data_IF_946192024077
#
_entry.id   IF_946192024077
#
_cell.length_a   1.000
_cell.length_b   1.000
_cell.length_c   1.000
_cell.angle_alpha   90.00
_cell.angle_beta   90.00
_cell.angle_gamma   90.00
#
_symmetry.space_group_name_H-M   'P 1'
#
loop_
_entity.id
_entity.type
_entity.pdbx_description
1 polymer ?
#
# COMPACT_ATOMS: atom_id res chain seq x y z
N UNK A 1 -18.31 6.25 3.35
CA UNK A 1 -19.12 6.91 2.57
C UNK A 1 -18.22 7.51 2.25
N UNK A 2 -17.85 8.72 1.46
CA UNK A 2 -17.20 9.32 1.18
C UNK A 2 -16.19 8.40 0.15
N UNK A 3 -15.34 7.52 0.67
CA UNK A 3 -14.84 6.60 0.15
C UNK A 3 -15.05 5.84 -1.60
N UNK A 4 -16.55 5.47 -1.17
CA UNK A 4 -16.76 4.85 -2.35
C UNK A 4 -16.81 5.42 -3.25
N UNK A 5 -16.78 6.83 -3.73
CA UNK A 5 -17.03 7.11 -4.55
C UNK A 5 -15.77 6.83 -5.43
N UNK A 6 -14.47 6.62 -4.57
CA UNK A 6 -13.08 6.49 -5.31
C UNK A 6 -13.64 5.33 -6.77
N UNK A 7 -13.68 4.58 -6.41
CA UNK A 7 -14.10 3.35 -7.03
C UNK A 7 -15.29 3.31 -8.08
N UNK A 8 -15.00 3.23 -9.18
CA UNK A 8 -16.40 3.34 -9.93
C UNK A 8 -16.65 1.40 -10.54
N UNK A 9 -17.63 0.89 -10.89
CA UNK A 9 -17.84 -0.11 -11.58
C UNK A 9 -18.39 0.34 -13.39
N UNK A 10 -17.53 -0.67 -13.77
CA UNK A 10 -17.41 -0.13 -15.62
C UNK A 10 -17.60 -1.61 -16.15
N UNK A 11 -18.42 -2.05 -16.71
CA UNK A 11 -18.44 -3.62 -17.90
C UNK A 11 -17.85 -4.39 -16.95
N UNK A 12 -18.16 -4.37 -15.24
CA UNK A 12 -18.13 -5.50 -14.40
C UNK A 12 -16.91 -5.46 -13.74
N UNK A 13 -16.19 -4.64 -14.22
CA UNK A 13 -14.44 -3.99 -13.23
C UNK A 13 -14.48 -3.08 -12.90
N UNK A 14 -14.21 -2.85 -11.61
CA UNK A 14 -13.89 -1.85 -10.53
C UNK A 14 -12.56 -0.87 -11.31
N UNK A 15 -13.15 0.42 -11.61
CA UNK A 15 -11.87 1.61 -12.24
C UNK A 15 -11.59 2.44 -11.30
N UNK A 16 -11.09 3.13 -11.03
CA UNK A 16 -10.35 3.74 -10.45
C UNK A 16 -9.73 5.11 -11.38
N UNK A 17 -10.03 6.17 -11.18
CA UNK A 17 -9.57 7.55 -12.09
C UNK A 17 -8.23 7.78 -11.15
N UNK A 18 -7.75 8.76 -11.99
CA UNK A 18 -6.42 9.19 -11.53
C UNK A 18 -6.81 10.55 -11.14
N UNK A 19 -7.61 10.75 -11.12
CA UNK A 19 -7.74 12.04 -9.85
C UNK A 19 -7.97 11.31 -8.24
N UNK A 20 -8.33 10.37 -8.78
CA UNK A 20 -8.70 9.61 -6.90
C UNK A 20 -7.54 8.71 -6.70
N UNK A 21 -6.04 8.64 -7.28
CA UNK A 21 -5.24 8.03 -6.48
C UNK A 21 -4.91 8.55 -5.29
N UNK A 22 -4.64 7.40 -4.57
CA UNK A 22 -3.87 7.67 -3.27
C UNK A 22 -2.82 6.84 -2.53
N UNK A 23 -1.86 6.92 -2.30
CA UNK A 23 -0.99 6.01 -1.61
C UNK A 23 -1.62 5.08 -1.40
N UNK A 24 -0.68 3.35 -2.11
CA UNK A 24 -0.94 2.45 -2.31
C UNK A 24 -2.54 1.93 -2.96
N UNK A 25 -2.81 2.60 -3.70
CA UNK A 25 -3.72 1.98 -4.61
C UNK A 25 -3.00 1.58 -5.65
N UNK A 26 -3.28 0.23 -5.83
CA UNK A 26 -3.12 -0.39 -7.51
C UNK A 26 -4.24 -0.43 -8.30
N UNK A 27 -3.16 -0.62 -9.68
CA UNK A 27 -4.01 -0.50 -10.87
C UNK A 27 -3.90 -1.03 -11.81
N UNK A 28 -3.99 -1.47 -12.96
CA UNK A 28 -3.23 -1.87 -13.80
C UNK A 28 -3.61 -0.96 -15.02
N UNK A 29 -2.11 -0.93 -16.17
CA UNK A 29 -2.09 -0.16 -17.09
C UNK A 29 -1.20 -1.07 -17.80
N UNK A 30 -1.34 -0.99 -19.64
CA UNK A 30 -0.74 -1.52 -20.29
C UNK A 30 0.03 -2.80 -19.94
N UNK A 31 -1.57 -3.68 -19.43
CA UNK A 31 -0.83 -5.22 -18.93
C UNK A 31 0.19 -4.97 -17.62
N UNK A 32 0.39 -4.52 -17.05
CA UNK A 32 1.22 -4.51 -15.94
C UNK A 32 0.33 -3.82 -14.48
N UNK A 33 0.62 -4.08 -13.15
CA UNK A 33 -0.03 -3.57 -12.49
C UNK A 33 0.87 -2.81 -11.42
N UNK A 34 0.44 -1.72 -11.44
CA UNK A 34 1.43 -0.54 -10.54
C UNK A 34 0.33 0.03 -9.55
N UNK A 35 1.37 0.30 -8.37
CA UNK A 35 1.06 0.72 -7.37
C UNK A 35 1.36 2.33 -6.95
N UNK A 36 0.84 3.15 -6.35
CA UNK A 36 0.82 4.74 -5.75
C UNK A 36 1.81 4.52 -5.00
N UNK A 37 3.08 5.15 -5.07
CA UNK A 37 4.01 5.14 -4.10
C UNK A 37 3.47 6.50 -3.31
N UNK A 38 3.42 7.69 -4.68
CA UNK A 38 3.42 9.08 -4.49
C UNK A 38 2.66 9.60 -5.02
N UNK A 39 1.56 10.69 -5.10
CA UNK A 39 1.06 11.56 -6.09
C UNK A 39 0.81 13.04 -5.81
N UNK A 40 0.81 13.64 -6.94
CA UNK A 40 0.11 15.30 -6.50
C UNK A 40 -0.92 15.59 -7.54
N UNK A 41 -1.31 16.46 -7.17
CA UNK A 41 -2.65 17.24 -7.62
C UNK A 41 -1.91 18.48 -8.16
N UNK A 42 -1.95 18.69 -9.45
CA UNK A 42 -1.25 19.92 -9.77
C UNK A 42 -2.63 20.56 -10.45
N UNK A 43 -2.54 21.89 -10.11
CA UNK A 43 -3.45 22.98 -11.23
C UNK A 43 -2.99 23.82 -11.31
N UNK A 44 -1.93 23.97 -12.56
CA UNK A 44 -1.43 24.84 -12.66
C UNK A 44 -1.97 26.41 -13.32
N UNK A 45 -1.76 28.02 -13.36
CA UNK A 45 -2.52 28.77 -13.45
C UNK A 45 -2.86 28.85 -14.89
N UNK A 46 -1.92 28.22 -15.69
CA UNK A 46 -3.00 28.19 -17.01
C UNK A 46 -2.89 26.75 -17.47
N UNK A 47 -3.70 26.32 -18.06
CA UNK A 47 -3.69 24.74 -18.68
C UNK A 47 -4.41 24.16 -17.88
N UNK A 48 -4.86 22.45 -18.25
CA UNK A 48 -5.61 21.59 -17.65
C UNK A 48 -5.00 21.14 -16.61
N UNK A 49 -5.89 20.89 -15.49
CA UNK A 49 -5.09 20.28 -14.25
C UNK A 49 -4.47 19.03 -14.71
N UNK A 50 -3.91 18.04 -14.01
CA UNK A 50 -3.33 17.13 -14.24
C UNK A 50 -2.78 16.36 -12.92
N UNK A 51 -2.63 14.80 -12.80
CA UNK A 51 -1.38 14.30 -11.72
C UNK A 51 -0.62 13.68 -11.82
N UNK A 52 0.62 14.01 -10.57
CA UNK A 52 1.84 13.17 -11.03
C UNK A 52 1.81 12.30 -9.96
N UNK A 53 2.46 11.35 -10.68
CA UNK A 53 2.00 10.18 -9.47
C UNK A 53 3.59 9.48 -9.91
N UNK A 54 4.09 8.86 -9.16
CA UNK A 54 5.11 8.07 -8.37
C UNK A 54 4.53 6.51 -8.43
N UNK A 55 4.61 5.83 -9.58
CA UNK A 55 4.37 4.26 -9.30
C UNK A 55 5.00 3.23 -9.24
N UNK A 56 5.06 2.11 -8.78
CA UNK A 56 5.61 0.58 -8.92
C UNK A 56 5.35 -0.23 -9.43
N UNK A 57 5.85 -0.81 -10.70
CA UNK A 57 5.39 -2.27 -11.35
C UNK A 57 5.87 -3.59 -10.05
N UNK A 58 4.68 -3.55 -9.57
CA UNK A 58 4.35 -4.72 -8.40
C UNK A 58 4.86 -5.72 -8.89
N UNK A 59 5.40 -6.55 -9.89
CA UNK A 59 6.36 -7.74 -10.77
C UNK A 59 7.71 -7.04 -10.70
N UNK A 60 8.17 -6.13 -11.33
CA UNK A 60 9.23 -5.51 -11.80
C UNK A 60 10.16 -5.08 -10.33
N UNK A 61 9.21 -4.08 -9.81
CA UNK A 61 10.05 -3.10 -8.90
C UNK A 61 10.34 -1.88 -8.91
N UNK A 62 10.23 -1.93 -10.56
CA UNK A 62 10.98 -0.24 -11.08
C UNK A 62 9.53 0.25 -10.75
N UNK A 63 10.10 1.52 -10.34
CA UNK A 63 9.88 2.66 -9.82
C UNK A 63 9.80 3.99 -11.23
N UNK A 64 8.62 4.25 -11.85
CA UNK A 64 8.42 5.53 -12.41
C UNK A 64 8.17 6.46 -11.91
N UNK A 65 7.73 7.59 -12.99
CA UNK A 65 7.08 8.73 -12.10
C UNK A 65 6.33 9.51 -13.68
N UNK A 66 4.81 9.25 -13.69
CA UNK A 66 3.92 9.52 -14.59
C UNK A 66 2.90 10.53 -14.15
N UNK A 67 2.72 11.12 -15.64
CA UNK A 67 1.74 12.23 -15.19
C UNK A 67 0.45 11.58 -15.96
N UNK A 68 -0.85 11.87 -15.07
CA UNK A 68 -2.32 11.53 -15.99
C UNK A 68 -2.86 12.26 -16.28
N UNK A 69 -4.02 12.30 -16.72
CA UNK A 69 -5.11 12.96 -17.12
C UNK A 69 -5.82 12.85 -15.73
N UNK A 70 -6.84 13.80 -14.66
CA UNK A 70 -7.39 13.13 -13.53
C UNK A 70 -8.64 12.33 -13.85
N UNK A 71 -9.21 12.98 -15.06
CA UNK A 71 -10.30 11.75 -16.17
C UNK A 71 -10.11 10.52 -16.35
N UNK A 72 -8.48 9.80 -16.64
CA UNK A 72 -8.22 9.21 -17.10
C UNK A 72 -8.44 7.75 -15.94
N UNK A 73 -9.03 7.00 -16.53
CA UNK A 73 -9.71 5.81 -15.26
C UNK A 73 -8.95 4.21 -16.04
N UNK A 74 -8.17 3.37 -14.75
CA UNK A 74 -7.76 2.29 -14.72
C UNK A 74 -8.60 1.40 -14.27
N UNK A 75 -8.27 -0.23 -14.81
CA UNK A 75 -8.58 -1.08 -13.68
C UNK A 75 -8.33 -1.08 -12.71
N UNK A 76 -8.67 -1.51 -11.26
CA UNK A 76 -8.08 -1.69 -10.01
C UNK A 76 -7.18 -3.12 -10.46
N UNK A 77 -6.26 -3.27 -9.42
CA UNK A 77 -5.71 -5.10 -9.59
C UNK A 77 -6.63 -5.25 -8.35
N UNK A 78 -6.52 -6.72 -8.59
CA UNK A 78 -6.60 -7.95 -7.20
C UNK A 78 -5.45 -8.08 -6.38
N UNK A 79 -5.37 -7.41 -5.55
CA UNK A 79 -4.08 -7.60 -4.04
C UNK A 79 -4.51 -8.22 -3.12
N UNK A 80 -3.63 -9.62 -3.55
CA UNK A 80 -4.31 -9.98 -1.45
C UNK A 80 -3.27 -9.35 -0.21
N UNK A 81 -3.91 -9.51 0.55
CA UNK A 81 -3.37 -9.24 1.64
C UNK A 81 -3.32 -10.26 2.69
N UNK A 82 -2.36 -10.82 3.06
CA UNK A 82 -2.93 -11.77 4.57
C UNK A 82 -2.54 -11.58 5.60
N UNK A 83 -2.82 -11.42 6.49
CA UNK A 83 -2.19 -11.38 7.79
C UNK A 83 -0.93 -12.35 8.19
N UNK A 84 0.04 -12.22 8.88
CA UNK A 84 1.00 -12.76 9.10
C UNK A 84 1.99 -11.91 10.24
N UNK A 85 2.23 -12.97 11.19
CA UNK A 85 3.08 -12.56 12.37
C UNK A 85 4.88 -12.20 11.97
N UNK A 86 5.32 -11.10 11.67
CA UNK A 86 6.69 -10.92 11.30
C UNK A 86 6.92 -11.84 12.98
N UNK A 87 8.49 -12.73 12.73
CA UNK A 87 9.11 -13.69 13.25
C UNK A 87 10.62 -13.36 13.76
N UNK A 88 11.16 -13.70 12.55
CA UNK A 88 12.99 -13.12 12.83
C UNK A 88 13.16 -12.67 11.32
N UNK A 89 14.21 -12.05 11.48
CA UNK A 89 15.20 -12.34 9.95
C UNK A 89 16.81 -13.23 10.40
N UNK A 90 16.96 -13.34 8.91
CA UNK A 90 18.35 -14.22 8.71
C UNK A 90 19.01 -13.71 7.27
N UNK A 91 20.13 -12.60 7.55
CA UNK A 91 20.28 -11.98 6.70
C UNK A 91 19.26 -10.97 5.73
N UNK A 92 19.06 -11.29 4.30
CA UNK A 92 18.16 -10.56 4.19
C UNK A 92 16.84 -11.26 3.50
N UNK A 93 16.82 -12.63 4.36
CA UNK A 93 15.64 -13.31 4.37
C UNK A 93 14.33 -12.81 5.35
N UNK A 94 13.41 -12.24 5.59
CA UNK A 94 12.53 -12.28 7.01
C UNK A 94 11.83 -13.23 6.55
N UNK A 95 11.39 -13.38 8.08
CA UNK A 95 10.20 -15.44 7.84
C UNK A 95 9.15 -14.33 8.74
N UNK A 96 8.09 -14.66 8.13
CA UNK A 96 6.94 -14.51 8.36
C UNK A 96 5.72 -15.75 8.41
N UNK A 97 5.30 -15.86 9.53
CA UNK A 97 4.54 -16.89 10.00
C UNK A 97 3.23 -16.65 9.91
N UNK A 98 2.14 -17.56 9.41
CA UNK A 98 1.16 -17.78 9.60
C UNK A 98 -0.30 -17.92 10.34
N UNK A 99 -0.27 -17.22 11.22
CA UNK A 99 -1.38 -17.40 12.19
C UNK A 99 -2.57 -18.65 12.89
N UNK A 100 -2.19 -18.97 11.31
CA UNK A 100 -3.56 -19.87 11.17
C UNK A 100 -2.54 -21.11 10.89
N UNK A 101 -2.07 -21.68 10.06
CA UNK A 101 -1.07 -22.26 10.00
C UNK A 101 -0.13 -22.81 10.32
N UNK A 102 0.28 -21.61 11.21
CA UNK A 102 2.20 -21.47 11.86
C UNK A 102 3.34 -22.22 10.95
N UNK A 103 3.35 -21.77 9.56
CA UNK A 103 3.57 -22.02 8.72
C UNK A 103 4.88 -20.55 8.78
N UNK A 104 6.35 -21.11 8.21
CA UNK A 104 7.03 -19.78 8.13
C UNK A 104 7.50 -19.23 6.99
N UNK A 105 7.22 -18.21 6.18
CA UNK A 105 7.06 -18.03 4.47
C UNK A 105 8.50 -16.98 4.71
N UNK A 106 9.44 -17.28 3.56
CA UNK A 106 10.61 -16.48 3.91
C UNK A 106 10.02 -15.24 2.73
N UNK A 107 10.82 -13.56 2.56
CA UNK A 107 10.31 -12.66 2.05
C UNK A 107 11.36 -12.06 2.21
N UNK A 108 11.82 -11.59 0.70
CA UNK A 108 13.67 -10.62 0.60
C UNK A 108 13.27 -9.77 1.11
N UNK A 109 14.31 -9.07 1.65
CA UNK A 109 13.85 -7.67 2.47
C UNK A 109 13.51 -6.80 1.25
N UNK A 110 13.99 -6.98 -0.24
CA UNK A 110 14.17 -6.16 -1.00
C UNK A 110 12.49 -5.73 -1.51
N UNK A 111 11.77 -6.96 -1.10
CA UNK A 111 10.64 -7.16 -1.22
C UNK A 111 9.46 -6.92 -0.45
N UNK A 112 9.91 -6.37 0.86
CA UNK A 112 8.98 -5.46 2.23
C UNK A 112 8.87 -4.16 1.59
N UNK A 113 9.25 -3.68 1.17
CA UNK A 113 8.88 -2.23 1.00
C UNK A 113 9.67 -1.36 2.47
N UNK A 114 9.29 -0.02 1.80
CA UNK A 114 9.61 0.87 3.04
C UNK A 114 8.93 0.81 4.29
N UNK A 115 7.40 0.36 4.08
CA UNK A 115 6.30 0.56 5.70
C UNK A 115 6.71 -1.00 6.59
N UNK A 116 8.37 -1.89 6.01
CA UNK A 116 8.48 -2.61 7.00
C UNK A 116 9.37 -2.09 8.52
N UNK A 117 10.00 -0.79 8.34
CA UNK A 117 10.79 -0.20 8.77
C UNK A 117 9.74 0.16 10.31
N UNK A 118 8.25 0.20 10.33
CA UNK A 118 7.54 0.12 11.26
C UNK A 118 6.49 -1.24 11.83
N UNK A 119 7.51 -1.98 11.61
CA UNK A 119 7.38 -3.74 11.91
C UNK A 119 8.20 -3.86 12.79
N UNK A 120 7.59 -4.72 13.93
CA UNK A 120 8.69 -5.36 14.75
C UNK A 120 8.73 -6.81 15.05
N UNK A 121 9.36 -7.25 15.64
CA UNK A 121 9.26 -9.01 15.88
C UNK A 121 8.08 -9.15 16.81
N UNK A 122 7.22 -10.20 16.19
CA UNK A 122 5.88 -10.61 17.08
C UNK A 122 4.67 -9.79 16.67
N UNK A 123 5.06 -8.75 15.80
CA UNK A 123 3.75 -8.04 15.10
C UNK A 123 3.17 -8.51 14.07
N UNK A 124 1.95 -8.27 14.38
CA UNK A 124 1.11 -8.85 13.27
C UNK A 124 0.83 -7.69 11.92
N UNK A 125 1.12 -8.11 10.64
CA UNK A 125 1.01 -7.00 9.59
C UNK A 125 0.36 -8.01 8.45
N UNK A 126 0.23 -6.91 7.58
CA UNK A 126 -0.70 -7.57 6.65
C UNK A 126 0.36 -7.48 4.78
N UNK A 127 0.37 -8.77 4.40
CA UNK A 127 1.55 -9.29 3.15
C UNK A 127 1.20 -8.84 1.95
N UNK A 128 1.44 -7.98 1.50
CA UNK A 128 0.81 -7.66 -0.10
C UNK A 128 1.21 -8.48 -0.76
N UNK A 129 0.10 -9.14 -2.00
CA UNK A 129 1.32 -10.04 -2.99
C UNK A 129 0.00 -9.81 -4.13
N UNK A 130 0.39 -10.18 -5.33
CA UNK A 130 -0.32 -10.79 -6.85
C UNK A 130 0.41 -11.78 -7.36
N UNK A 131 -0.59 -12.29 -7.30
CA UNK A 131 -0.37 -13.48 -7.62
C UNK A 131 0.69 -14.48 -7.30
N UNK A 132 0.83 -14.39 -6.07
CA UNK A 132 1.74 -14.91 -5.49
C UNK A 132 3.14 -14.38 -5.35
N UNK A 133 3.82 -12.93 -6.13
CA UNK A 133 4.41 -12.33 -5.43
C UNK A 133 4.24 -11.35 -4.66
N UNK A 134 5.45 -11.29 -3.82
CA UNK A 134 5.17 -10.62 -2.55
C UNK A 134 5.55 -9.12 -3.12
N UNK A 135 5.21 -7.74 -2.94
CA UNK A 135 5.68 -6.53 -3.03
C UNK A 135 5.37 -5.65 -1.89
N UNK A 136 5.22 -6.06 -0.97
CA UNK A 136 5.25 -4.97 0.12
C UNK A 136 4.63 -5.80 1.40
N UNK A 137 4.18 -5.02 2.51
CA UNK A 137 3.95 -4.87 3.88
C UNK A 137 3.06 -3.36 4.06
N UNK A 138 1.77 -4.14 4.81
CA UNK A 138 0.94 -2.82 5.34
C UNK A 138 1.17 -3.15 7.04
N UNK A 139 1.62 -2.02 7.98
CA UNK A 139 2.26 -2.32 9.05
C UNK A 139 0.85 -2.64 9.81
N UNK A 140 0.93 -2.78 11.35
CA UNK A 140 -0.76 -2.97 11.97
C UNK A 140 -0.95 -1.16 12.34
N UNK A 141 -2.36 -0.88 12.52
CA UNK A 141 -2.42 0.20 12.80
C UNK A 141 -2.58 0.59 13.87
N UNK A 142 -2.80 -0.32 14.85
CA UNK A 142 -2.62 -0.20 16.01
C UNK A 142 -1.39 -0.05 16.89
N UNK A 143 -0.43 0.02 15.71
CA UNK A 143 0.83 0.99 15.90
C UNK A 143 0.77 2.63 16.75
N UNK A 144 -0.51 2.95 15.64
CA UNK A 144 -0.13 4.54 15.65
C UNK A 144 -1.24 4.33 17.61
N UNK A 145 -2.06 3.99 17.56
CA UNK A 145 -2.99 4.18 18.67
C UNK A 145 -1.68 3.91 19.71
N UNK A 146 -0.81 2.88 19.71
CA UNK A 146 -0.13 2.93 20.99
C UNK A 146 0.49 4.27 21.58
N UNK A 147 1.16 4.89 20.18
CA UNK A 147 1.95 6.18 20.06
C UNK A 147 0.81 7.24 21.17
N UNK A 148 -0.54 7.24 20.50
CA UNK A 148 -1.49 7.98 20.59
C UNK A 148 -1.77 7.78 22.50
N UNK A 149 -1.95 6.47 23.10
CA UNK A 149 -2.35 6.58 24.13
C UNK A 149 -0.77 6.82 25.37
N UNK A 150 0.14 6.82 24.87
CA UNK A 150 1.34 7.18 25.53
C UNK A 150 1.61 8.19 26.60
N UNK A 151 0.45 8.86 25.32
CA UNK A 151 0.47 10.37 25.51
C UNK A 151 -0.66 10.63 26.57
N UNK A 152 -0.79 10.55 27.20
CA UNK A 152 -1.58 11.06 27.87
C UNK A 152 -1.13 11.42 29.00
N UNK A 153 -0.64 11.34 29.27
CA UNK A 153 -0.38 11.89 29.98
C UNK A 153 -1.36 13.32 30.18
N UNK A 154 -1.15 13.28 29.69
CA UNK A 154 -2.18 13.80 29.63
C UNK A 154 -3.39 14.07 30.09
N UNK A 155 -2.99 13.63 30.76
CA UNK A 155 -3.54 13.41 31.25
C UNK A 155 -3.67 14.32 32.08
N UNK A 156 -3.29 14.49 31.67
CA UNK A 156 -3.22 14.95 32.35
C UNK A 156 -4.21 15.86 32.37
N UNK A 157 -4.68 15.83 31.87
CA UNK A 157 -5.09 16.03 31.74
C UNK A 157 -6.11 15.84 32.31
N UNK A 158 -6.22 15.51 32.79
CA UNK A 158 -7.11 15.74 32.98
C UNK A 158 -6.75 16.58 34.17
N UNK A 159 -6.87 16.61 33.93
CA UNK A 159 -6.94 16.96 34.84
C UNK A 159 -7.61 17.57 34.97
#
# INVERSE_FOLDING_TARGET
MLRQSRFIKYGGKIMVSAGDFRNGVTFEMEGNVYQIIEFQHVKPGKGAAFVRAKIRNVIAGSVVEKTFNPNDKFPTAFVERKEMEYSYNDGDLYYFMDPESYELIPVNSTDLGDNFKFVKENMVCKILSYKGNVFGIEPPTFVELQVTQTDPGFKGDTA
#
